data_IF_435142637129
#
_entry.id   IF_435142637129
#
_cell.length_a   1.000
_cell.length_b   1.000
_cell.length_c   1.000
_cell.angle_alpha   90.00
_cell.angle_beta   90.00
_cell.angle_gamma   90.00
#
_symmetry.space_group_name_H-M   'P 1'
#
loop_
_entity.id
_entity.type
_entity.pdbx_description
1 polymer ?
#
# COMPACT_ATOMS: atom_id res chain seq x y z
N UNK A 1 9.30 11.48 -6.22
CA UNK A 1 8.79 10.20 -6.18
C UNK A 1 8.47 9.17 -6.91
N UNK A 2 9.05 7.98 -7.12
CA UNK A 2 8.78 7.05 -8.45
C UNK A 2 8.16 5.89 -7.71
N UNK A 3 6.92 5.68 -8.54
CA UNK A 3 6.30 4.92 -8.57
C UNK A 3 6.06 3.90 -9.52
N UNK A 4 6.30 2.88 -9.03
CA UNK A 4 6.26 1.58 -10.09
C UNK A 4 4.89 0.53 -9.56
N UNK A 5 4.39 0.19 -10.42
CA UNK A 5 2.85 -1.10 -10.18
C UNK A 5 3.21 -1.76 -11.28
N UNK A 6 2.72 -2.89 -10.49
CA UNK A 6 2.66 -3.68 -11.07
C UNK A 6 1.21 -5.51 -10.97
N UNK A 7 0.61 -6.15 -11.83
CA UNK A 7 -0.47 -6.68 -11.63
C UNK A 7 -0.28 -8.10 -11.47
N UNK A 8 -0.60 -9.03 -10.38
CA UNK A 8 -0.21 -10.28 -10.10
C UNK A 8 -1.43 -10.80 -9.55
N UNK A 9 -2.24 -12.04 -10.53
CA UNK A 9 -3.65 -12.31 -10.40
C UNK A 9 -4.58 -11.07 -9.87
N UNK A 10 -5.09 -10.83 -8.74
CA UNK A 10 -5.99 -10.03 -8.37
C UNK A 10 -5.49 -9.08 -7.52
N UNK A 11 -4.38 -8.52 -7.50
CA UNK A 11 -3.23 -8.08 -6.05
C UNK A 11 -3.21 -6.89 -7.40
N UNK A 12 -3.13 -5.54 -6.66
CA UNK A 12 -2.36 -4.50 -7.27
C UNK A 12 -1.47 -4.20 -6.45
N UNK A 13 0.05 -4.47 -6.97
CA UNK A 13 1.35 -4.06 -6.38
C UNK A 13 1.50 -2.48 -6.36
N UNK A 14 2.01 -1.69 -5.48
CA UNK A 14 2.52 -0.79 -5.64
C UNK A 14 3.65 -0.70 -4.97
N UNK A 15 4.91 -0.53 -5.55
CA UNK A 15 6.15 0.01 -5.40
C UNK A 15 6.17 1.63 -4.80
N UNK A 16 6.84 2.07 -3.72
CA UNK A 16 7.17 3.71 -3.71
C UNK A 16 8.17 3.55 -3.49
N UNK A 17 9.47 4.47 -4.42
CA UNK A 17 10.61 4.87 -4.18
C UNK A 17 10.92 6.63 -3.72
N UNK A 18 11.60 6.28 -2.94
CA UNK A 18 12.30 8.10 -2.48
C UNK A 18 11.27 8.51 -1.36
N UNK A 19 10.87 9.28 -1.11
CA UNK A 19 9.89 10.15 -0.58
C UNK A 19 7.81 10.05 -0.44
N UNK A 20 7.21 10.03 0.39
CA UNK A 20 6.05 9.99 0.51
C UNK A 20 5.56 11.20 0.86
N UNK A 21 5.13 12.24 0.29
CA UNK A 21 4.84 13.89 1.06
C UNK A 21 3.51 14.36 0.36
N UNK A 22 3.32 15.76 0.28
CA UNK A 22 1.86 16.16 0.65
C UNK A 22 2.06 16.52 -1.06
N UNK A 23 3.03 17.06 -1.72
CA UNK A 23 3.29 17.17 -2.84
C UNK A 23 2.98 15.91 -3.71
N UNK A 24 3.69 14.44 -3.38
CA UNK A 24 3.41 13.71 -4.18
C UNK A 24 2.64 12.69 -4.26
N UNK A 25 1.99 12.40 -3.28
CA UNK A 25 0.69 11.83 -2.42
C UNK A 25 -0.38 12.04 -3.68
N UNK A 26 -0.38 13.52 -4.38
CA UNK A 26 -1.88 13.36 -5.62
C UNK A 26 -1.74 12.67 -7.02
N UNK A 27 -0.31 13.23 -7.14
CA UNK A 27 -0.51 11.91 -8.43
C UNK A 27 -0.34 10.25 -8.15
N UNK A 28 0.34 9.83 -6.93
CA UNK A 28 0.53 8.56 -6.42
C UNK A 28 -1.27 8.20 -6.34
N UNK A 29 -2.30 9.00 -5.86
CA UNK A 29 -3.44 8.81 -5.58
C UNK A 29 -4.24 8.55 -7.29
N UNK A 30 -4.03 9.45 -7.92
CA UNK A 30 -4.60 9.08 -9.33
C UNK A 30 -4.35 8.06 -9.95
N UNK A 31 -2.79 7.61 -10.10
CA UNK A 31 -2.45 6.67 -11.11
C UNK A 31 -2.68 4.99 -9.96
N UNK A 32 -2.83 5.41 -8.59
CA UNK A 32 -3.35 3.90 -8.18
C UNK A 32 -4.61 3.83 -8.21
N UNK A 33 -5.94 4.49 -8.28
CA UNK A 33 -6.85 4.64 -8.45
C UNK A 33 -7.30 4.31 -9.95
N UNK A 34 -6.55 4.87 -11.05
CA UNK A 34 -6.80 4.47 -12.05
C UNK A 34 -6.54 3.46 -12.39
N UNK A 35 -5.75 2.32 -12.48
CA UNK A 35 -5.07 1.52 -12.14
C UNK A 35 -5.78 0.27 -11.33
N UNK A 36 -6.22 0.98 -10.26
CA UNK A 36 -6.98 -0.29 -9.30
C UNK A 36 -8.55 -0.83 -10.10
N UNK A 37 -9.11 0.64 -10.27
CA UNK A 37 -10.58 0.51 -10.72
C UNK A 37 -10.59 -0.35 -12.41
N UNK A 38 -9.77 0.29 -13.03
CA UNK A 38 -9.70 0.33 -14.37
C UNK A 38 -9.65 -1.09 -14.54
N UNK A 39 -8.74 -1.93 -13.95
CA UNK A 39 -8.65 -3.34 -14.07
C UNK A 39 -9.71 -4.35 -12.49
N UNK A 40 -11.05 -3.66 -12.66
CA UNK A 40 -11.51 -3.95 -11.88
C UNK A 40 -11.07 -4.80 -10.60
N UNK A 41 -9.67 -4.30 -9.47
CA UNK A 41 -9.16 -5.14 -9.09
C UNK A 41 -10.03 -4.69 -7.08
N UNK A 42 -9.40 -5.94 -6.28
CA UNK A 42 -9.80 -5.52 -5.23
C UNK A 42 -8.74 -5.38 -3.76
N UNK A 43 -8.13 -6.48 -4.44
CA UNK A 43 -6.57 -6.09 -3.35
C UNK A 43 -5.43 -6.04 -3.99
N UNK A 44 -4.53 -5.25 -3.22
CA UNK A 44 -3.57 -4.19 -2.93
C UNK A 44 -2.40 -4.29 -1.77
N UNK A 45 -1.39 -4.52 -2.46
CA UNK A 45 0.12 -4.63 -1.47
C UNK A 45 1.07 -3.34 -1.58
N UNK A 46 1.51 -2.72 -0.96
CA UNK A 46 1.54 -2.13 -0.77
C UNK A 46 3.63 -2.50 -0.54
N UNK A 47 4.36 -1.65 -1.31
CA UNK A 47 5.74 -2.18 -1.38
C UNK A 47 7.00 -0.97 -0.81
N UNK A 48 7.46 -1.08 0.61
CA UNK A 48 7.59 0.40 1.20
C UNK A 48 9.09 0.20 1.01
N UNK A 49 9.77 -0.66 0.49
CA UNK A 49 11.47 -0.98 0.25
C UNK A 49 12.27 -0.05 -0.18
N UNK A 50 11.60 0.91 -0.52
CA UNK A 50 12.57 2.26 -0.79
C UNK A 50 12.34 3.26 -0.54
N UNK A 51 11.28 3.54 0.17
CA UNK A 51 10.83 4.35 0.80
C UNK A 51 11.21 4.91 2.00
N UNK A 52 11.66 6.21 1.48
CA UNK A 52 12.65 6.61 2.81
C UNK A 52 11.87 7.69 3.81
N UNK A 53 10.71 8.17 3.53
CA UNK A 53 10.28 8.81 4.48
C UNK A 53 8.72 9.14 4.59
N UNK A 54 7.88 9.19 4.70
CA UNK A 54 6.94 9.31 5.17
C UNK A 54 6.10 10.27 6.26
N UNK A 55 5.05 11.06 5.76
CA UNK A 55 4.40 12.23 6.61
C UNK A 55 3.14 11.36 6.75
N UNK A 56 2.40 12.51 7.31
CA UNK A 56 0.57 12.53 7.71
C UNK A 56 -0.24 12.81 6.71
N UNK A 57 0.27 12.94 5.01
CA UNK A 57 -0.09 12.96 4.15
C UNK A 57 -0.02 11.72 3.16
N UNK A 58 1.22 10.58 3.62
CA UNK A 58 1.58 9.38 3.34
C UNK A 58 0.49 8.44 4.08
N UNK A 59 0.36 8.68 5.45
CA UNK A 59 -0.66 7.73 6.01
C UNK A 59 -2.35 8.23 5.61
N UNK A 60 -2.67 9.21 5.21
CA UNK A 60 -3.89 9.33 4.36
C UNK A 60 -3.83 8.71 3.33
N UNK A 61 -3.13 8.65 2.23
CA UNK A 61 -3.06 7.88 1.38
C UNK A 61 -3.10 6.73 1.27
N UNK A 62 -2.09 5.73 2.00
CA UNK A 62 -2.63 4.44 2.87
C UNK A 62 -4.18 4.23 3.47
N UNK A 63 -4.60 4.81 4.31
CA UNK A 63 -5.58 5.13 4.81
C UNK A 63 -7.48 5.29 3.67
N UNK A 64 -7.01 6.13 2.51
CA UNK A 64 -7.61 5.87 1.28
C UNK A 64 -7.44 5.02 0.80
N UNK A 65 -6.79 3.63 0.33
CA UNK A 65 -6.55 2.53 -0.47
C UNK A 65 -6.95 1.57 0.80
N UNK A 66 -6.54 1.99 1.79
CA UNK A 66 -8.00 0.66 2.60
C UNK A 66 -9.29 1.04 2.58
N UNK A 67 -9.62 1.37 2.63
CA UNK A 67 -11.06 1.90 2.68
C UNK A 67 -11.47 1.50 1.23
N UNK A 68 -10.84 2.08 -0.11
CA UNK A 68 -10.88 1.50 -1.55
C UNK A 68 -11.14 0.00 -1.29
N UNK A 69 -9.92 -0.78 -0.93
CA UNK A 69 -10.01 -2.29 -0.75
C UNK A 69 -11.27 -3.09 0.02
N UNK A 70 -11.48 -2.44 0.89
CA UNK A 70 -12.97 -2.95 2.14
C UNK A 70 -14.26 -2.71 1.41
N UNK A 71 -14.46 -1.36 0.68
CA UNK A 71 -15.82 -1.15 -0.02
C UNK A 71 -15.58 -2.27 -1.51
N UNK A 72 -14.45 -3.25 -1.67
CA UNK A 72 -14.58 -4.47 -3.04
C UNK A 72 -14.52 -5.68 -2.56
N UNK A 73 -14.58 -5.75 -0.62
CA UNK A 73 -14.41 -6.70 -0.19
C UNK A 73 -13.05 -7.39 -0.35
N UNK A 74 -12.09 -6.55 -0.92
CA UNK A 74 -10.35 -7.01 -0.92
C UNK A 74 -9.78 -6.71 0.32
N UNK A 75 -8.63 -6.86 0.37
CA UNK A 75 -7.54 -6.63 1.73
C UNK A 75 -6.48 -5.47 1.16
N UNK A 76 -5.27 -5.25 2.09
CA UNK A 76 -4.51 -4.42 1.90
C UNK A 76 -3.43 -4.74 2.48
N UNK A 77 -2.21 -4.83 2.04
CA UNK A 77 -1.22 -5.39 3.22
C UNK A 77 0.06 -4.54 2.53
N UNK A 78 0.92 -4.40 3.99
CA UNK A 78 2.33 -3.92 3.36
C UNK A 78 3.27 -5.29 3.24
N UNK A 79 4.86 -4.51 2.79
CA UNK A 79 5.64 -4.85 2.70
C UNK A 79 6.87 -4.40 2.42
N UNK A 80 7.75 -5.03 2.97
CA UNK A 80 9.48 -4.44 3.55
C UNK A 80 9.29 -3.08 3.82
N UNK A 81 8.90 -2.98 4.97
CA UNK A 81 9.23 -1.40 6.12
C UNK A 81 10.73 -1.13 5.82
N UNK A 82 10.93 -0.28 6.53
CA UNK A 82 12.18 0.35 7.62
C UNK A 82 11.67 0.71 8.33
N UNK A 83 12.33 0.35 9.38
CA UNK A 83 12.50 1.13 10.75
C UNK A 83 11.46 2.43 10.75
N UNK A 84 12.10 3.96 10.22
CA UNK A 84 11.46 4.82 9.96
C UNK A 84 9.42 4.85 9.98
N UNK A 85 9.67 4.73 8.66
CA UNK A 85 8.20 4.00 8.13
C UNK A 85 7.23 3.58 9.21
N UNK A 86 8.24 2.22 9.54
CA UNK A 86 7.26 1.18 10.58
C UNK A 86 6.89 1.85 11.52
N UNK A 87 7.62 2.91 12.90
CA UNK A 87 7.48 3.69 13.39
C UNK A 87 6.28 4.76 12.94
N UNK A 88 6.40 5.47 11.84
CA UNK A 88 5.20 5.51 11.69
C UNK A 88 3.66 5.17 11.34
N UNK A 89 3.88 4.05 10.85
CA UNK A 89 2.65 3.24 10.47
C UNK A 89 1.79 2.51 11.86
N UNK A 90 2.77 2.76 12.98
CA UNK A 90 2.84 2.00 14.05
C UNK A 90 2.15 3.13 15.05
N UNK A 91 2.70 4.30 14.68
CA UNK A 91 2.35 5.34 15.15
C UNK A 91 0.58 5.72 14.76
N UNK A 92 0.73 5.41 13.85
CA UNK A 92 -0.83 6.10 13.21
C UNK A 92 -2.27 5.29 13.33
N UNK A 93 -1.29 4.28 13.89
CA UNK A 93 -2.46 2.75 14.31
C UNK A 93 -3.20 1.85 12.75
N UNK A 94 -2.11 2.28 11.58
CA UNK A 94 -2.39 1.72 10.73
C UNK A 94 -1.97 -0.14 10.81
N UNK A 95 -1.23 -0.50 11.55
CA UNK A 95 -0.62 -1.85 11.73
C UNK A 95 -1.57 -2.53 12.75
N UNK A 96 -3.04 -1.69 12.93
CA UNK A 96 -4.12 -2.08 13.79
C UNK A 96 -5.31 -3.08 12.60
N UNK A 97 -4.84 -2.48 11.45
CA UNK A 97 -5.85 -2.78 10.29
C UNK A 97 -5.61 -3.33 9.12
N UNK A 98 -4.26 -3.52 8.64
CA UNK A 98 -3.48 -3.37 7.84
C UNK A 98 -2.17 -4.56 8.12
N UNK A 99 -2.17 -5.82 7.17
CA UNK A 99 -1.60 -6.73 7.91
C UNK A 99 -0.19 -6.75 7.05
N UNK A 100 1.18 -6.56 7.60
CA UNK A 100 2.49 -6.60 7.35
C UNK A 100 3.16 -8.04 7.10
N UNK A 101 3.74 -8.21 6.20
CA UNK A 101 4.20 -9.82 5.68
C UNK A 101 5.70 -8.97 5.06
N UNK A 102 6.30 -10.39 5.40
CA UNK A 102 7.75 -10.06 4.90
C UNK A 102 8.49 -9.50 3.59
N UNK A 103 7.50 -10.69 2.48
CA UNK A 103 7.59 -10.07 1.67
C UNK A 103 6.32 -9.92 0.21
N UNK A 104 6.46 -9.93 -0.83
CA UNK A 104 5.26 -9.74 -1.90
C UNK A 104 4.56 -11.24 -1.91
N UNK A 105 5.20 -12.37 -1.74
CA UNK A 105 5.19 -13.59 -2.17
C UNK A 105 3.72 -13.86 -1.07
N UNK A 106 4.59 -14.02 0.10
CA UNK A 106 3.91 -13.85 1.48
C UNK A 106 2.40 -12.99 2.29
N UNK A 107 2.21 -12.18 1.37
CA UNK A 107 1.38 -11.33 0.99
C UNK A 107 0.25 -11.74 0.22
N UNK A 108 0.78 -12.74 -0.88
CA UNK A 108 -0.35 -13.39 -1.43
C UNK A 108 -0.74 -14.73 -1.58
N UNK A 109 0.26 -15.37 -0.58
CA UNK A 109 -0.56 -16.73 -0.28
C UNK A 109 -1.08 -16.41 1.49
N UNK A 110 -0.88 -15.43 2.22
CA UNK A 110 -1.08 -15.52 3.45
C UNK A 110 -3.25 -14.98 3.46
N UNK A 111 -3.39 -14.92 2.15
CA UNK A 111 -4.77 -14.78 1.81
C UNK A 111 -5.32 -16.26 1.90
N UNK A 112 -4.52 -17.85 1.75
CA UNK A 112 -5.11 -18.85 1.82
C UNK A 112 -5.45 -19.23 2.68
N UNK A 113 -5.00 -18.47 4.46
CA UNK A 113 -5.17 -19.46 5.26
C UNK A 113 -6.48 -18.79 6.00
N UNK A 114 -7.42 -18.88 5.52
CA UNK A 114 -8.78 -19.13 6.18
C UNK A 114 -10.09 -19.43 5.81
#
# INVERSE_FOLDING_TARGET
>A
MRLSTNIVKDYLIVAFEGELDHHTTEEARMKIDSLYYDNNLSNMILDLRKLNFMDSSGIGLIMGRYRNCKERQGDISIVNTNPSVERILRMSGLLKIINMYSNIEEAIDGKRGE
#
